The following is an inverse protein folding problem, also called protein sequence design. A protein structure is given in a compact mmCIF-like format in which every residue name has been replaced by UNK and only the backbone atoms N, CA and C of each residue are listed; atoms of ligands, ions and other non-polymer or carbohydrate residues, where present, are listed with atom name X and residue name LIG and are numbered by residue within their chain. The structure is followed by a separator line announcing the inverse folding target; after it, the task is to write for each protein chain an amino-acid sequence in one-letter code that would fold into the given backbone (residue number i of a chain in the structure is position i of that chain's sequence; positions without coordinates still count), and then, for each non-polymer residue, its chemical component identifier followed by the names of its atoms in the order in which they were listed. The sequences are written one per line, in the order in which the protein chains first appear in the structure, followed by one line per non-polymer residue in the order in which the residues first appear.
data_IF_858380201452
#
_entry.id   IF_858380201452
#
_cell.length_a   1.000
_cell.length_b   1.000
_cell.length_c   1.000
_cell.angle_alpha   90.00
_cell.angle_beta   90.00
_cell.angle_gamma   90.00
#
_symmetry.space_group_name_H-M   'P 1'
#
loop_
_entity.id
_entity.type
_entity.pdbx_description
1 polymer ?
#
# COMPACT_ATOMS: atom_id res chain seq x y z
N UNK A 1 28.36 -2.82 51.13
CA UNK A 1 27.96 -1.88 49.76
C UNK A 1 28.25 -3.00 48.67
N UNK A 2 27.61 -4.22 48.48
CA UNK A 2 27.90 -5.21 47.95
C UNK A 2 27.34 -5.09 46.49
N UNK A 3 27.59 -4.85 45.16
CA UNK A 3 27.48 -4.45 43.52
C UNK A 3 26.69 -5.66 43.80
N UNK A 4 25.55 -5.24 42.77
CA UNK A 4 23.91 -5.87 42.69
C UNK A 4 24.36 -7.38 41.73
N UNK A 5 24.40 -8.63 41.80
CA UNK A 5 24.71 -9.65 41.41
C UNK A 5 23.70 -10.17 40.82
N UNK A 6 22.27 -9.15 40.39
CA UNK A 6 20.91 -9.58 39.96
C UNK A 6 20.48 -9.49 38.27
N UNK A 7 21.93 -8.93 37.59
CA UNK A 7 21.56 -8.58 36.32
C UNK A 7 21.67 -9.85 35.59
N UNK A 8 22.63 -10.54 35.68
CA UNK A 8 22.39 -11.83 34.75
C UNK A 8 20.88 -12.18 34.61
N UNK A 9 20.57 -12.71 35.58
CA UNK A 9 19.36 -13.21 36.45
C UNK A 9 17.70 -13.00 35.37
N UNK A 10 18.10 -11.56 35.30
CA UNK A 10 17.32 -10.59 34.93
C UNK A 10 16.95 -10.38 33.37
N UNK A 11 18.70 -10.60 32.76
CA UNK A 11 18.31 -10.54 31.56
C UNK A 11 18.17 -11.83 30.52
N UNK A 12 18.39 -13.28 31.32
CA UNK A 12 17.98 -14.49 30.74
C UNK A 12 16.55 -14.72 30.88
N UNK A 13 16.13 -14.26 31.84
CA UNK A 13 14.11 -14.17 32.12
C UNK A 13 13.33 -13.05 31.02
N UNK A 14 14.24 -11.68 30.79
CA UNK A 14 13.43 -10.66 29.89
C UNK A 14 13.75 -11.33 28.52
N UNK A 15 14.89 -11.89 27.95
CA UNK A 15 15.66 -12.61 26.94
C UNK A 15 14.23 -13.99 26.58
N UNK A 16 13.79 -14.55 27.71
CA UNK A 16 13.07 -16.10 27.61
C UNK A 16 11.77 -15.51 27.54
N UNK A 17 11.47 -14.31 27.98
CA UNK A 17 9.88 -13.93 28.44
C UNK A 17 9.88 -13.42 26.57
N UNK A 18 10.65 -12.34 26.04
CA UNK A 18 10.72 -11.46 25.22
C UNK A 18 10.54 -13.02 24.08
N UNK A 19 11.74 -13.78 23.86
CA UNK A 19 11.19 -14.99 22.73
C UNK A 19 10.27 -15.43 22.59
N UNK A 20 9.54 -15.66 23.91
CA UNK A 20 8.46 -16.14 23.46
C UNK A 20 7.11 -15.43 23.23
N UNK A 21 7.67 -14.53 23.58
CA UNK A 21 5.91 -13.48 23.07
C UNK A 21 6.68 -13.50 21.29
N UNK A 22 7.88 -12.89 21.01
CA UNK A 22 8.07 -12.84 19.63
C UNK A 22 7.53 -14.19 18.90
N UNK A 23 7.95 -15.56 19.20
CA UNK A 23 6.85 -16.50 18.65
C UNK A 23 5.56 -16.87 18.74
N UNK A 24 5.04 -16.40 19.64
CA UNK A 24 3.67 -16.36 20.03
C UNK A 24 2.96 -15.39 18.73
N UNK A 25 3.63 -14.05 18.78
CA UNK A 25 2.98 -13.09 17.76
C UNK A 25 3.42 -13.50 16.28
N UNK A 26 4.40 -14.44 16.36
CA UNK A 26 4.74 -14.58 14.83
C UNK A 26 4.32 -15.93 14.26
N UNK A 27 3.70 -16.81 15.00
CA UNK A 27 2.78 -17.76 15.02
C UNK A 27 0.90 -17.32 15.06
N UNK A 28 1.01 -16.13 15.46
CA UNK A 28 -0.53 -15.27 15.00
C UNK A 28 -0.31 -14.96 14.51
N UNK A 29 0.60 -14.57 13.40
CA UNK A 29 0.88 -13.77 12.07
C UNK A 29 0.39 -15.02 11.21
N UNK A 30 1.71 -15.93 10.97
CA UNK A 30 1.46 -17.04 10.11
C UNK A 30 -0.53 -17.82 10.17
N UNK A 31 -0.37 -17.79 10.89
CA UNK A 31 -1.95 -18.31 11.21
C UNK A 31 -3.13 -17.39 10.43
N UNK A 32 -3.32 -16.51 10.62
CA UNK A 32 -3.87 -14.69 9.88
C UNK A 32 -3.81 -15.30 8.46
N UNK A 33 -2.39 -15.34 8.35
CA UNK A 33 -1.77 -15.03 6.67
C UNK A 33 -2.52 -16.22 6.29
N UNK A 34 -2.94 -17.43 6.77
CA UNK A 34 -3.18 -18.76 6.29
C UNK A 34 -5.20 -18.64 6.40
N UNK A 35 -5.46 -18.15 7.33
CA UNK A 35 -6.68 -17.90 7.72
C UNK A 35 -7.45 -17.35 6.52
N UNK A 36 -6.56 -15.95 5.96
CA UNK A 36 -6.72 -15.26 4.56
C UNK A 36 -6.46 -16.06 3.63
N UNK A 37 -5.47 -16.57 3.18
CA UNK A 37 -5.68 -17.59 1.60
C UNK A 37 -6.80 -18.43 1.64
N UNK A 38 -7.27 -19.41 3.05
CA UNK A 38 -8.10 -19.90 2.70
C UNK A 38 -9.45 -19.85 3.02
N UNK A 39 -9.85 -18.66 3.12
CA UNK A 39 -11.23 -17.82 2.70
C UNK A 39 -11.94 -18.36 1.80
N UNK A 40 -13.34 -18.30 1.83
CA UNK A 40 -14.13 -18.46 0.80
C UNK A 40 -14.49 -19.95 0.09
N UNK A 41 -13.47 -21.09 0.96
CA UNK A 41 -13.43 -22.75 0.62
C UNK A 41 -12.63 -22.67 -0.72
N UNK A 42 -11.65 -21.38 -0.61
CA UNK A 42 -10.47 -21.91 -1.58
C UNK A 42 -9.59 -23.11 -0.43
N UNK A 43 -9.08 -23.88 -1.26
CA UNK A 43 -8.32 -24.83 -0.90
C UNK A 43 -6.59 -24.67 -1.58
N UNK A 44 -5.62 -25.13 -1.20
CA UNK A 44 -4.46 -25.03 -1.37
C UNK A 44 -4.45 -26.63 -2.09
N UNK A 45 -4.72 -26.70 -3.06
CA UNK A 45 -4.51 -27.95 -3.65
C UNK A 45 -3.12 -28.63 -3.92
N UNK A 46 -3.16 -30.05 -4.30
CA UNK A 46 -2.05 -30.82 -4.23
C UNK A 46 -1.10 -30.51 -5.71
N UNK A 47 -1.30 -29.93 -7.08
CA UNK A 47 -0.38 -29.37 -7.70
C UNK A 47 -0.13 -27.69 -7.65
N UNK A 48 -0.70 -27.03 -6.75
CA UNK A 48 0.03 -26.27 -6.06
C UNK A 48 1.02 -26.41 -5.46
N UNK A 49 0.68 -27.44 -4.64
CA UNK A 49 1.97 -27.93 -3.70
C UNK A 49 3.26 -28.95 -4.29
N UNK A 50 2.45 -28.91 -5.75
CA UNK A 50 4.15 -29.58 -6.61
C UNK A 50 4.63 -28.24 -7.45
N UNK A 51 3.93 -27.45 -7.39
CA UNK A 51 4.66 -25.84 -8.11
C UNK A 51 5.29 -24.74 -7.74
N UNK A 52 7.03 -25.02 -8.40
CA UNK A 52 7.73 -24.83 -7.57
C UNK A 52 7.76 -23.05 -7.28
N UNK A 53 6.94 -22.55 -8.11
CA UNK A 53 6.70 -20.89 -8.41
C UNK A 53 5.86 -20.23 -7.14
N UNK A 54 4.63 -21.26 -7.12
CA UNK A 54 3.97 -21.18 -5.66
C UNK A 54 4.51 -21.22 -4.47
N UNK A 55 4.97 -22.42 -4.03
CA UNK A 55 6.04 -22.39 -3.39
C UNK A 55 7.09 -21.39 -2.77
N UNK A 56 7.58 -20.96 -4.08
CA UNK A 56 8.54 -19.84 -3.70
C UNK A 56 8.18 -18.69 -3.19
N UNK A 57 6.92 -18.01 -3.79
CA UNK A 57 5.96 -16.84 -3.82
C UNK A 57 5.28 -17.59 -2.29
N UNK A 58 5.25 -17.93 -2.05
CA UNK A 58 4.22 -18.48 -0.31
C UNK A 58 5.28 -17.87 0.54
N UNK A 59 6.39 -18.91 0.46
CA UNK A 59 7.79 -18.76 0.77
C UNK A 59 7.75 -17.16 1.48
N UNK A 60 8.22 -16.37 0.32
CA UNK A 60 8.12 -15.18 0.16
C UNK A 60 6.96 -14.39 1.18
N UNK A 61 6.00 -14.27 0.48
CA UNK A 61 5.04 -13.83 1.77
C UNK A 61 5.13 -13.99 3.04
N UNK A 62 5.48 -15.47 3.27
CA UNK A 62 5.27 -15.76 4.44
C UNK A 62 6.46 -15.13 5.47
N UNK A 63 7.72 -14.96 4.69
CA UNK A 63 8.81 -14.17 5.23
C UNK A 63 8.80 -12.87 5.39
N UNK A 64 8.19 -12.23 4.56
CA UNK A 64 7.43 -10.43 4.65
C UNK A 64 6.71 -10.57 5.89
N UNK A 65 5.73 -11.30 6.23
CA UNK A 65 4.71 -11.19 7.36
C UNK A 65 5.55 -11.50 8.32
N UNK A 66 5.98 -12.21 8.80
CA UNK A 66 7.07 -12.67 9.98
C UNK A 66 7.76 -11.20 10.33
N UNK A 67 8.09 -10.46 9.20
CA UNK A 67 9.23 -8.99 9.49
C UNK A 67 8.43 -7.92 10.06
N UNK A 68 6.75 -8.25 9.73
CA UNK A 68 6.02 -7.37 9.84
C UNK A 68 6.42 -6.55 11.38
N UNK A 69 5.95 -5.30 12.11
CA UNK A 69 6.12 -4.65 13.13
C UNK A 69 4.52 -5.14 13.81
N UNK A 70 3.38 -5.31 12.74
CA UNK A 70 2.29 -5.35 13.41
C UNK A 70 1.55 -5.96 12.58
N UNK A 71 0.34 -6.51 12.87
CA UNK A 71 -0.39 -7.34 11.89
C UNK A 71 -1.59 -6.75 10.79
N UNK A 72 -1.46 -5.62 10.71
CA UNK A 72 -2.68 -4.58 9.85
C UNK A 72 -2.63 -4.89 8.29
N UNK A 73 -0.93 -5.42 7.86
CA UNK A 73 -0.89 -5.58 6.43
C UNK A 73 -1.14 -7.16 6.00
N UNK A 74 -0.87 -8.14 6.92
CA UNK A 74 -1.37 -9.58 6.90
C UNK A 74 -2.14 -9.37 5.89
N UNK A 75 -3.23 -9.12 6.36
CA UNK A 75 -4.31 -9.45 4.96
C UNK A 75 -3.70 -9.10 3.63
N UNK A 76 -3.56 -8.33 3.31
CA UNK A 76 -2.33 -7.88 1.88
C UNK A 76 -1.72 -9.32 1.31
N UNK A 77 -0.88 -9.48 2.15
CA UNK A 77 -0.07 -10.51 1.87
C UNK A 77 -1.12 -12.28 1.47
N UNK A 78 -1.82 -12.14 2.02
CA UNK A 78 -3.11 -12.68 2.01
C UNK A 78 -3.93 -13.06 0.69
N UNK A 79 -4.09 -12.12 0.33
CA UNK A 79 -4.68 -11.01 -0.45
C UNK A 79 -3.97 -11.38 -2.29
N UNK A 80 -2.77 -11.04 -1.74
CA UNK A 80 -1.96 -11.39 -2.92
C UNK A 80 -1.59 -12.81 -3.29
N UNK A 81 -1.40 -14.16 -2.29
CA UNK A 81 -1.53 -15.00 -2.77
C UNK A 81 -2.67 -15.73 -3.60
N UNK A 82 -3.93 -15.47 -2.00
CA UNK A 82 -5.01 -16.01 -2.95
C UNK A 82 -5.58 -15.36 -4.34
N UNK A 83 -5.82 -13.76 -4.57
CA UNK A 83 -5.58 -13.94 -5.93
C UNK A 83 -5.22 -14.03 -6.88
N UNK A 84 -3.76 -13.87 -7.03
CA UNK A 84 -2.66 -14.25 -7.60
C UNK A 84 -3.08 -15.73 -7.98
N UNK A 85 -2.86 -16.55 -7.26
CA UNK A 85 -2.94 -17.93 -7.18
C UNK A 85 -4.29 -18.58 -7.29
N UNK A 86 -4.92 -18.64 -6.42
CA UNK A 86 -6.58 -19.42 -6.33
C UNK A 86 -7.37 -18.89 -6.49
N UNK A 87 -7.68 -17.95 -7.51
CA UNK A 87 -8.82 -17.88 -8.21
C UNK A 87 -8.51 -18.05 -9.43
N UNK A 88 -7.26 -18.63 -10.25
CA UNK A 88 -6.98 -18.86 -11.77
C UNK A 88 -6.17 -17.61 -12.38
N UNK A 89 -5.63 -16.48 -11.37
CA UNK A 89 -5.31 -15.45 -12.24
C UNK A 89 -3.75 -16.06 -11.74
N UNK A 90 -3.33 -16.31 -13.09
CA UNK A 90 -1.47 -16.86 -12.55
C UNK A 90 -1.09 -15.82 -12.56
N UNK A 91 -0.21 -15.04 -11.50
CA UNK A 91 0.28 -13.88 -11.43
C UNK A 91 1.93 -14.15 -11.86
N UNK A 92 2.56 -13.09 -12.42
CA UNK A 92 3.84 -13.49 -13.29
C UNK A 92 4.90 -13.06 -11.81
N UNK A 93 6.01 -13.95 -11.71
CA UNK A 93 6.81 -13.64 -10.41
C UNK A 93 7.33 -12.49 -10.64
N UNK A 94 7.57 -11.62 -11.44
CA UNK A 94 8.15 -10.09 -11.05
C UNK A 94 6.99 -9.36 -11.28
N UNK A 95 5.78 -9.55 -10.99
CA UNK A 95 4.75 -8.44 -10.93
C UNK A 95 4.74 -9.14 -9.44
N UNK A 96 4.73 -10.81 -8.63
CA UNK A 96 4.52 -10.91 -7.38
C UNK A 96 5.89 -10.03 -6.73
N UNK A 97 6.93 -10.24 -7.39
CA UNK A 97 8.08 -9.50 -6.25
C UNK A 97 8.08 -8.22 -5.98
N UNK A 98 7.21 -7.03 -7.02
CA UNK A 98 7.15 -6.14 -7.05
C UNK A 98 5.88 -5.98 -6.04
N UNK A 99 5.05 -6.45 -5.95
CA UNK A 99 3.93 -6.34 -4.64
C UNK A 99 4.22 -6.68 -3.98
N UNK A 100 5.45 -7.84 -3.25
CA UNK A 100 6.10 -7.75 -2.19
C UNK A 100 6.96 -6.86 -2.10
N UNK A 101 7.47 -6.34 -2.65
CA UNK A 101 8.40 -4.99 -2.48
C UNK A 101 7.76 -3.87 -1.63
N UNK A 102 6.51 -3.58 -2.61
CA UNK A 102 5.53 -2.57 -2.11
C UNK A 102 5.04 -2.79 -1.10
N UNK A 103 4.35 -4.28 -0.91
CA UNK A 103 4.07 -4.17 0.58
C UNK A 103 5.03 -4.18 2.11
N UNK A 104 6.10 -4.45 1.47
CA UNK A 104 7.23 -4.26 2.55
C UNK A 104 7.69 -2.89 2.80
N UNK A 105 7.78 -1.67 1.54
CA UNK A 105 8.26 -0.46 1.80
C UNK A 105 7.67 0.75 2.72
N UNK A 106 5.78 0.31 1.77
CA UNK A 106 4.93 1.35 2.29
C UNK A 106 4.40 1.09 3.50
N UNK A 107 3.83 2.02 4.11
CA UNK A 107 3.40 2.08 5.65
C UNK A 107 1.84 1.61 5.32
N UNK A 108 1.36 0.69 6.55
CA UNK A 108 -0.21 0.72 6.37
C UNK A 108 -0.72 2.29 6.20
N UNK A 109 -0.47 3.21 6.93
CA UNK A 109 -1.20 4.66 6.70
C UNK A 109 -1.56 4.98 4.91
N UNK A 110 0.08 4.88 4.59
CA UNK A 110 0.45 5.06 3.41
C UNK A 110 -0.73 4.18 2.61
N UNK A 111 -1.11 2.97 2.57
CA UNK A 111 -1.96 2.47 1.46
C UNK A 111 -3.46 2.77 2.40
N UNK A 112 -3.54 2.97 3.35
CA UNK A 112 -5.14 3.64 3.80
C UNK A 112 -5.05 5.44 3.33
N UNK A 113 -4.30 5.81 3.26
CA UNK A 113 -4.54 7.39 2.62
C UNK A 113 -4.85 7.61 0.68
N UNK A 114 -4.32 6.27 0.36
CA UNK A 114 -4.20 5.83 -1.12
C UNK A 114 -5.78 5.15 -1.51
N UNK A 115 -6.15 4.52 -0.84
CA UNK A 115 -7.11 3.76 -0.70
C UNK A 115 -8.40 5.03 -0.25
N UNK A 116 -8.66 5.40 0.54
CA UNK A 116 -9.58 6.61 0.08
C UNK A 116 -9.27 7.79 -0.36
N UNK A 117 -8.25 8.20 -0.85
CA UNK A 117 -8.08 9.12 -2.31
C UNK A 117 -8.92 8.21 -3.69
N UNK A 118 -8.58 6.98 -3.74
CA UNK A 118 -9.10 6.19 -4.53
C UNK A 118 -10.70 6.61 -4.62
N UNK A 119 -11.01 6.31 -3.57
CA UNK A 119 -12.65 6.33 -2.96
C UNK A 119 -13.42 7.53 -3.46
N UNK A 120 -12.02 8.84 -3.28
CA UNK A 120 -12.45 9.98 -2.98
C UNK A 120 -12.90 10.51 -4.26
N UNK A 121 -12.15 10.09 -5.35
CA UNK A 121 -11.85 10.33 -6.97
C UNK A 121 -12.72 9.57 -7.64
N UNK A 122 -13.56 8.72 -7.43
CA UNK A 122 -14.30 7.94 -7.79
C UNK A 122 -16.22 8.14 -7.47
N UNK A 123 -15.83 9.02 -6.24
CA UNK A 123 -17.11 10.10 -5.55
C UNK A 123 -17.14 11.33 -7.12
N UNK A 124 -18.60 10.77 -7.42
CA UNK A 124 -18.96 11.57 -8.93
C UNK A 124 -19.79 13.00 -8.78
N UNK A 125 -19.98 12.73 -7.13
CA UNK A 125 -20.99 13.74 -6.33
C UNK A 125 -19.87 14.82 -6.09
N UNK A 126 -18.35 14.93 -5.75
CA UNK A 126 -17.03 15.78 -5.92
C UNK A 126 -16.85 16.11 -7.42
N UNK A 127 -16.87 17.02 -7.39
CA UNK A 127 -15.71 18.17 -8.66
C UNK A 127 -14.32 18.21 -8.54
N UNK A 128 -13.88 17.57 -9.43
CA UNK A 128 -12.27 17.54 -10.19
C UNK A 128 -12.00 18.18 -11.06
N UNK A 129 -10.64 18.89 -11.19
CA UNK A 129 -10.14 20.11 -12.07
C UNK A 129 -9.82 19.47 -13.43
N UNK A 130 -9.05 18.02 -13.28
CA UNK A 130 -9.10 17.30 -14.89
C UNK A 130 -9.49 16.21 -14.73
N UNK A 131 -9.80 15.05 -15.81
CA UNK A 131 -9.76 13.63 -15.98
C UNK A 131 -8.97 12.73 -16.57
N UNK A 132 -8.78 11.57 -15.91
CA UNK A 132 -8.25 10.33 -17.02
C UNK A 132 -9.15 9.54 -16.78
N UNK A 133 -8.66 8.73 -17.87
CA UNK A 133 -9.90 7.36 -18.69
C UNK A 133 -8.69 6.00 -18.38
N UNK A 134 -9.20 5.07 -16.91
CA UNK A 134 -8.32 4.21 -16.89
C UNK A 134 -8.90 3.09 -16.89
N UNK A 135 -8.90 1.88 -17.77
CA UNK A 135 -9.73 0.60 -17.65
C UNK A 135 -11.26 1.17 -17.82
N UNK A 136 -11.99 1.66 -17.95
CA UNK A 136 -13.28 2.18 -18.72
C UNK A 136 -13.27 3.03 -17.86
N UNK A 137 -13.14 3.46 -17.12
CA UNK A 137 -13.32 4.53 -15.77
C UNK A 137 -13.06 5.44 -15.59
N UNK A 138 -13.71 6.83 -15.15
CA UNK A 138 -13.06 8.26 -15.26
C UNK A 138 -12.95 8.45 -13.75
N UNK A 139 -11.29 8.92 -13.56
CA UNK A 139 -11.18 9.35 -12.15
C UNK A 139 -10.64 10.68 -12.60
N UNK A 140 -10.70 11.97 -11.81
CA UNK A 140 -10.98 13.02 -11.74
C UNK A 140 -9.66 13.73 -10.12
N UNK A 141 -9.26 14.81 -11.05
CA UNK A 141 -7.60 14.97 -10.39
C UNK A 141 -8.87 16.17 -9.41
N UNK A 142 -8.78 15.42 -7.94
CA UNK A 142 -9.67 16.29 -7.00
C UNK A 142 -8.30 15.96 -5.58
N UNK A 143 -7.21 16.06 -5.52
CA UNK A 143 -6.11 15.90 -4.71
C UNK A 143 -6.53 17.63 -3.45
N UNK A 144 -6.51 18.65 -4.33
CA UNK A 144 -6.22 19.66 -2.80
C UNK A 144 -7.94 19.22 -2.45
N UNK A 145 -8.83 19.13 -2.64
CA UNK A 145 -10.02 18.95 -1.91
C UNK A 145 -10.00 17.92 -1.14
N UNK A 146 -9.48 16.77 -1.62
CA UNK A 146 -8.93 15.63 -0.56
C UNK A 146 -8.18 16.05 0.07
N UNK A 147 -7.01 16.59 0.12
CA UNK A 147 -6.03 17.20 1.44
C UNK A 147 -7.00 17.59 2.61
N UNK A 148 -7.95 18.64 2.04
CA UNK A 148 -8.69 19.69 2.71
C UNK A 148 -9.74 18.89 3.69
N UNK A 149 -10.39 17.95 3.31
CA UNK A 149 -11.28 17.27 3.95
C UNK A 149 -11.05 15.97 4.04
N UNK A 150 -10.08 15.33 3.85
CA UNK A 150 -9.80 14.44 4.94
C UNK A 150 -9.00 14.45 5.60
N UNK A 151 -7.95 15.69 6.09
CA UNK A 151 -7.18 15.88 6.94
C UNK A 151 -8.20 16.64 7.62
N UNK A 152 -9.07 16.90 7.92
CA UNK A 152 -10.10 17.51 8.81
C UNK A 152 -10.82 16.10 9.47
N UNK A 153 -10.79 15.38 8.93
CA UNK A 153 -11.44 13.99 9.20
C UNK A 153 -10.26 12.95 9.91
N UNK A 154 -9.56 13.10 10.14
CA UNK A 154 -8.19 12.97 10.71
C UNK A 154 -7.78 13.16 11.64
N UNK A 155 -7.75 14.93 11.38
CA UNK A 155 -7.42 15.34 12.37
C UNK A 155 -5.90 15.46 12.61
N UNK A 156 -5.31 15.85 10.85
CA UNK A 156 -4.18 16.30 10.77
C UNK A 156 -4.45 17.44 10.37
N UNK A 157 -2.90 18.16 9.80
CA UNK A 157 -3.03 19.19 8.55
C UNK A 157 -2.92 18.71 7.53
N UNK A 158 -3.46 19.68 6.43
CA UNK A 158 -3.42 19.72 5.38
C UNK A 158 -1.83 18.62 5.01
N UNK A 159 -0.90 19.85 5.26
CA UNK A 159 0.55 19.58 5.20
C UNK A 159 1.03 18.27 5.48
N UNK A 160 0.50 17.63 6.54
CA UNK A 160 0.74 16.12 6.96
C UNK A 160 0.19 15.41 5.46
N UNK A 161 -0.86 15.52 5.33
CA UNK A 161 -1.49 14.51 4.23
C UNK A 161 -0.17 14.89 2.49
N UNK A 162 -0.66 15.74 2.75
CA UNK A 162 0.80 16.15 1.16
C UNK A 162 2.47 15.56 1.62
N UNK A 163 2.97 15.59 2.71
CA UNK A 163 4.04 14.81 3.13
C UNK A 163 3.55 13.18 2.77
N UNK A 164 2.34 12.49 3.12
CA UNK A 164 2.23 11.11 3.53
C UNK A 164 2.54 10.92 1.42
N UNK A 165 2.16 11.49 0.58
CA UNK A 165 1.36 11.66 -0.67
C UNK A 165 2.90 11.44 -1.18
N UNK A 166 3.66 12.70 -1.25
CA UNK A 166 5.28 12.96 -1.52
C UNK A 166 6.12 11.35 -1.35
N UNK A 167 5.63 10.40 -0.23
CA UNK A 167 5.98 9.26 -0.49
C UNK A 167 5.69 8.19 -1.23
N UNK A 168 4.01 8.19 -1.49
CA UNK A 168 3.28 7.48 -1.77
C UNK A 168 3.68 7.61 -3.81
N UNK A 169 4.28 8.93 -3.90
CA UNK A 169 4.56 9.15 -5.51
C UNK A 169 5.74 8.59 -6.01
N UNK A 170 6.66 8.33 -4.89
CA UNK A 170 8.06 7.04 -5.15
C UNK A 170 7.84 5.79 -5.26
N UNK A 171 6.47 4.83 -5.16
CA UNK A 171 5.93 3.77 -5.89
C UNK A 171 5.17 3.64 -7.28
N UNK A 172 5.06 4.84 -7.87
CA UNK A 172 4.65 5.28 -9.10
C UNK A 172 2.86 4.99 -8.86
N UNK A 173 2.12 5.17 -7.89
CA UNK A 173 0.75 4.51 -8.21
C UNK A 173 0.52 5.68 -8.23
N UNK A 174 0.70 6.90 -7.99
CA UNK A 174 0.35 8.15 -8.56
C UNK A 174 0.89 9.01 -9.67
N UNK A 175 0.11 9.78 -10.10
CA UNK A 175 1.21 10.55 -10.91
C UNK A 175 0.64 12.26 -11.03
N UNK A 176 1.77 13.20 -10.90
CA UNK A 176 1.50 14.05 -10.70
C UNK A 176 1.16 15.43 -12.18
N UNK A 177 -0.16 15.94 -11.72
CA UNK A 177 -0.49 16.75 -12.62
C UNK A 177 0.43 18.62 -12.22
N UNK A 178 1.19 18.42 -13.66
CA UNK A 178 1.31 20.02 -13.37
C UNK A 178 1.04 20.93 -14.53
N UNK A 179 0.60 22.48 -14.19
CA UNK A 179 0.12 23.46 -15.37
C UNK A 179 1.53 24.21 -15.63
N UNK A 180 1.72 24.30 -16.49
CA UNK A 180 2.80 25.31 -17.25
C UNK A 180 2.06 26.54 -17.63
N UNK A 181 1.94 27.65 -17.42
CA UNK A 181 1.49 28.81 -17.48
C UNK A 181 2.64 29.33 -18.64
N UNK A 182 2.33 29.19 -20.04
CA UNK A 182 3.20 30.04 -20.48
C UNK A 182 3.08 31.42 -20.39
N UNK A 183 3.77 32.43 -19.93
CA UNK A 183 3.82 34.20 -19.46
C UNK A 183 4.13 34.62 -21.56
N UNK A 184 3.24 35.24 -21.48
CA UNK A 184 3.06 36.25 -23.03
C UNK A 184 4.26 36.69 -23.22
N UNK A 185 4.64 36.12 -24.34
CA UNK A 185 6.31 36.93 -24.75
C UNK A 185 6.12 38.32 -25.33
N UNK A 186 6.45 39.42 -24.55
CA UNK A 186 6.81 40.36 -24.95
C UNK A 186 7.44 40.82 -25.45
N UNK A 187 7.25 40.83 -27.10
CA UNK A 187 8.15 40.57 -28.31
C UNK A 187 9.41 41.46 -27.93
N UNK A 188 9.08 42.55 -26.76
CA UNK A 188 10.26 43.81 -26.84
C UNK A 188 11.06 43.12 -25.75
N UNK A 189 10.85 42.59 -25.10
CA UNK A 189 11.83 42.14 -23.33
C UNK A 189 12.99 41.39 -23.82
N UNK A 190 14.03 41.19 -23.81
CA UNK A 190 15.00 40.08 -23.75
C UNK A 190 14.89 39.29 -22.90
N UNK A 191 14.17 39.24 -21.47
CA UNK A 191 14.01 38.39 -19.86
C UNK A 191 12.81 36.71 -20.76
N UNK A 192 14.35 36.12 -20.35
CA UNK A 192 13.35 34.67 -20.47
C UNK A 192 12.52 34.92 -19.04
N UNK A 193 11.69 35.01 -19.13
CA UNK A 193 10.03 34.62 -17.95
C UNK A 193 10.32 33.29 -17.44
N UNK A 194 10.54 32.72 -16.11
CA UNK A 194 10.73 31.75 -15.63
C UNK A 194 9.43 31.22 -15.78
N UNK A 195 9.76 29.99 -16.60
CA UNK A 195 8.19 29.02 -16.46
C UNK A 195 7.84 28.65 -15.04
N UNK A 196 6.25 29.36 -14.93
CA UNK A 196 6.19 28.99 -13.47
C UNK A 196 5.66 27.60 -13.55
N UNK A 197 5.97 26.61 -12.91
CA UNK A 197 5.41 25.15 -13.05
C UNK A 197 4.57 24.91 -11.98
N UNK A 198 3.68 25.12 -11.88
CA UNK A 198 2.35 24.44 -10.62
C UNK A 198 2.25 23.22 -10.27
N UNK A 199 2.41 22.16 -9.43
CA UNK A 199 1.59 21.28 -9.31
C UNK A 199 0.50 21.21 -8.76
N UNK A 200 -0.58 20.64 -9.72
CA UNK A 200 -2.38 20.70 -9.27
C UNK A 200 -2.73 19.38 -8.81
N UNK A 201 -1.85 18.61 -8.30
CA UNK A 201 -2.06 17.77 -7.45
C UNK A 201 -1.92 16.15 -8.08
N UNK A 202 -2.66 14.91 -7.98
CA UNK A 202 -2.13 13.68 -8.50
C UNK A 202 -3.43 12.86 -8.83
N UNK A 203 -3.12 12.15 -10.27
CA UNK A 203 -4.06 11.33 -10.42
C UNK A 203 -3.43 9.92 -10.22
N UNK A 204 -4.57 8.75 -9.72
CA UNK A 204 -4.52 7.43 -9.31
C UNK A 204 -3.82 6.86 -11.13
N UNK A 205 -2.54 5.59 -11.18
CA UNK A 205 -2.35 5.27 -12.03
C UNK A 205 -2.86 3.92 -12.02
N UNK A 206 -2.71 3.20 -13.49
CA UNK A 206 -2.81 1.98 -13.77
C UNK A 206 -2.48 1.10 -12.58
N UNK A 207 -1.36 1.19 -12.39
CA UNK A 207 0.03 0.06 -12.04
C UNK A 207 -1.03 0.40 -10.03
N UNK A 208 -1.60 1.18 -9.69
CA UNK A 208 -2.40 1.06 -8.23
C UNK A 208 -3.88 0.64 -8.53
N UNK A 209 -4.56 0.95 -9.79
CA UNK A 209 -5.58 -0.27 -9.64
C UNK A 209 -5.76 -1.57 -9.86
N UNK A 210 -4.18 -1.99 -10.46
CA UNK A 210 -4.19 -3.45 -10.71
C UNK A 210 -3.55 -3.94 -9.35
N UNK A 211 -2.71 -3.25 -8.44
CA UNK A 211 -2.94 -3.80 -7.03
C UNK A 211 -3.56 -3.44 -6.65
N UNK A 212 -4.46 -2.45 -6.30
CA UNK A 212 -5.51 -2.83 -5.66
C UNK A 212 -6.93 -3.94 -6.06
N UNK A 213 -7.42 -3.84 -6.90
CA UNK A 213 -7.61 -5.13 -7.64
C UNK A 213 -7.06 -6.74 -7.01
N UNK A 214 -5.47 -6.90 -7.03
CA UNK A 214 -5.06 -7.80 -6.75
C UNK A 214 -4.40 -7.93 -5.24
N UNK A 215 -4.97 -6.73 -4.48
CA UNK A 215 -4.00 -7.10 -2.67
C UNK A 215 -5.16 -6.30 -1.98
N UNK A 216 -5.41 -5.49 -2.10
CA UNK A 216 -6.40 -3.88 -1.18
C UNK A 216 -8.01 -4.46 -1.47
N UNK A 217 -8.30 -5.09 -2.52
CA UNK A 217 -9.35 -5.59 -2.84
C UNK A 217 -10.39 -6.12 -1.55
N UNK A 218 -10.64 -6.41 -0.43
CA UNK A 218 -11.78 -7.32 -0.34
C UNK A 218 -12.77 -7.51 -0.92
N UNK A 219 -12.92 -9.56 -1.23
CA UNK A 219 -14.03 -10.06 -1.48
C UNK A 219 -14.97 -9.29 -0.77
N UNK A 220 -16.05 -9.06 -1.53
CA UNK A 220 -17.65 -8.32 -0.69
C UNK A 220 -18.83 -9.25 -0.93
N UNK A 221 -17.92 -10.86 -1.08
CA UNK A 221 -19.21 -12.12 -1.45
C UNK A 221 -19.29 -12.66 -0.42
N UNK A 222 -19.81 -11.89 0.75
CA UNK A 222 -20.49 -12.70 2.27
C UNK A 222 -21.62 -11.42 2.32
N UNK A 223 -22.83 -11.29 2.07
CA UNK A 223 -23.84 -10.77 2.67
C UNK A 223 -24.87 -11.49 2.35
#
# INVERSE_FOLDING_TARGET
MEPIKAIPVLGDLIDSSTNKLLNDFQQKKEQELLDVILQDDHSITSEMVNDVEFIINFARAKEAVQRLATTDKVEYFGNLIRNGYLQGKHIDGSIFDEYIHILNTMSYREIQYLVEYKKYCEDSSKRGKSTKHINGRTYSNKYESFCNEYSKQIKVSPGEVDYVFLHIKQTGFIEEEFETESGDVDENDNTFDSLDVESKGYYITKEFLDFYEMVLKRNENNG
#
